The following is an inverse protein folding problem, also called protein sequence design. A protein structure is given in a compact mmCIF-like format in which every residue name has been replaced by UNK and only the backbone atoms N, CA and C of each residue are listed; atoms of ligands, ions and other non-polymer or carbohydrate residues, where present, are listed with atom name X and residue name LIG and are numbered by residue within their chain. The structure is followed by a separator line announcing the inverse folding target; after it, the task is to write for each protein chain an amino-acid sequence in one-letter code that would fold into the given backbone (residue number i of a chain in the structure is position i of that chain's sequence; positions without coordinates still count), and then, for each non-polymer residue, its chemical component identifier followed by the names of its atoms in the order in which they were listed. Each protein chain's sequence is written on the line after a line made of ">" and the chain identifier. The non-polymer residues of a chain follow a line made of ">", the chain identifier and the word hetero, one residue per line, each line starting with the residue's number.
data_IF_122511719738
#
_entry.id   IF_122511719738
#
_cell.length_a   1.000
_cell.length_b   1.000
_cell.length_c   1.000
_cell.angle_alpha   90.00
_cell.angle_beta   90.00
_cell.angle_gamma   90.00
#
_symmetry.space_group_name_H-M   'P 1'
#
loop_
_entity.id
_entity.type
_entity.pdbx_description
1 polymer ?
#
# COMPACT_ATOMS: atom_id res chain seq x y z
N UNK A 1 -4.38 7.31 -19.31
CA UNK A 1 -4.79 7.69 -18.07
C UNK A 1 -3.32 7.67 -17.20
N UNK A 2 -2.73 8.97 -16.38
CA UNK A 2 -1.71 8.58 -15.68
C UNK A 2 -2.59 8.58 -14.10
N UNK A 3 -1.87 8.02 -13.35
CA UNK A 3 -2.60 7.37 -11.85
C UNK A 3 -1.85 8.90 -10.97
N UNK A 4 -2.57 9.21 -10.03
CA UNK A 4 -2.06 10.05 -9.31
C UNK A 4 -1.76 9.81 -8.40
N UNK A 5 -1.33 8.29 -8.12
CA UNK A 5 -0.75 7.56 -7.19
C UNK A 5 0.62 7.13 -7.60
N UNK A 6 1.05 6.62 -8.26
CA UNK A 6 2.21 6.58 -9.34
C UNK A 6 2.96 6.69 -10.60
N UNK A 7 4.19 7.23 -10.13
CA UNK A 7 4.82 8.32 -11.06
C UNK A 7 6.08 7.58 -11.16
N UNK A 8 6.35 7.38 -12.76
CA UNK A 8 7.24 7.06 -13.59
C UNK A 8 8.63 8.32 -13.41
N UNK A 9 10.06 8.44 -13.21
CA UNK A 9 10.88 9.30 -13.43
C UNK A 9 11.21 9.39 -15.25
N UNK A 10 12.03 10.31 -15.08
CA UNK A 10 12.36 10.45 -16.83
C UNK A 10 13.05 9.44 -17.53
N UNK A 11 13.73 8.49 -16.58
CA UNK A 11 14.72 7.39 -16.71
C UNK A 11 13.50 5.72 -16.48
N UNK A 12 12.29 6.44 -16.70
CA UNK A 12 10.88 5.02 -16.87
C UNK A 12 11.08 4.21 -15.21
N UNK A 13 11.55 4.63 -14.65
CA UNK A 13 12.25 4.07 -12.68
C UNK A 13 10.72 4.09 -11.97
N UNK A 14 10.61 3.40 -11.03
CA UNK A 14 10.14 4.35 -9.79
C UNK A 14 11.01 4.81 -8.85
N UNK A 15 10.70 5.75 -8.44
CA UNK A 15 11.56 6.29 -7.39
C UNK A 15 11.26 7.00 -5.65
N UNK A 16 11.52 6.17 -4.89
CA UNK A 16 11.40 6.98 -3.36
C UNK A 16 11.03 8.62 -3.68
N UNK A 17 10.21 8.64 -2.62
CA UNK A 17 9.46 10.54 -2.44
C UNK A 17 10.73 10.94 -1.60
N UNK A 18 11.54 11.84 -2.52
CA UNK A 18 12.45 12.65 -2.36
C UNK A 18 12.56 13.80 -1.20
N UNK A 19 13.49 13.71 -0.16
CA UNK A 19 13.67 14.78 1.05
C UNK A 19 12.99 14.37 2.08
N UNK A 20 12.53 15.08 2.87
CA UNK A 20 12.12 15.62 4.30
C UNK A 20 10.64 15.49 4.54
N UNK A 21 9.79 16.18 3.16
CA UNK A 21 8.50 16.64 3.07
C UNK A 21 7.78 15.60 2.57
N UNK A 22 6.61 14.83 2.82
CA UNK A 22 6.33 13.84 1.56
C UNK A 22 5.53 14.79 0.90
N UNK A 23 5.93 14.82 -0.38
CA UNK A 23 5.19 15.51 -1.78
C UNK A 23 3.93 14.53 -2.37
N UNK A 24 4.36 13.71 -2.72
CA UNK A 24 3.25 12.81 -3.01
C UNK A 24 3.47 11.10 -2.78
N UNK A 25 2.28 10.52 -2.75
CA UNK A 25 2.26 8.90 -3.15
C UNK A 25 3.06 8.50 -4.23
N UNK A 26 3.86 7.62 -4.23
CA UNK A 26 4.92 6.73 -5.22
C UNK A 26 4.75 5.26 -4.75
N UNK A 27 3.77 4.43 -4.48
CA UNK A 27 3.73 3.15 -3.78
C UNK A 27 2.59 2.75 -3.43
N UNK A 28 2.28 1.48 -2.56
CA UNK A 28 1.03 1.15 -1.81
C UNK A 28 0.77 1.99 -1.04
N UNK A 29 -0.46 2.21 -1.14
CA UNK A 29 -1.89 2.93 -0.01
C UNK A 29 -2.22 2.12 0.91
N UNK A 30 -1.54 2.41 1.81
CA UNK A 30 -1.88 1.67 3.35
C UNK A 30 -2.86 2.40 4.23
N UNK A 31 -3.72 1.98 5.27
CA UNK A 31 -4.42 2.63 6.40
C UNK A 31 -4.36 1.42 7.31
N UNK A 32 -4.16 2.07 8.82
CA UNK A 32 -4.56 1.07 9.98
C UNK A 32 -6.04 0.78 9.36
N UNK A 33 -6.48 -0.79 10.52
CA UNK A 33 -7.31 -1.47 10.59
C UNK A 33 -8.69 -0.17 11.89
N UNK A 34 -9.42 0.34 10.98
CA UNK A 34 -9.90 1.30 11.74
C UNK A 34 -11.11 1.97 11.17
N UNK A 35 -11.80 2.56 11.84
CA UNK A 35 -13.11 3.19 11.28
C UNK A 35 -13.12 3.40 9.92
N UNK A 36 -12.31 4.32 9.17
CA UNK A 36 -12.07 4.72 7.86
C UNK A 36 -11.72 3.92 7.11
N UNK A 37 -10.92 2.96 6.83
CA UNK A 37 -10.50 2.07 6.78
C UNK A 37 -11.39 1.11 6.17
N UNK A 38 -12.24 0.35 7.07
CA UNK A 38 -13.72 0.11 7.30
C UNK A 38 -14.93 0.60 6.46
N UNK A 39 -14.69 1.75 6.26
CA UNK A 39 -15.62 2.55 5.90
C UNK A 39 -15.23 2.24 3.94
N UNK A 40 -14.50 2.44 4.01
CA UNK A 40 -13.31 2.43 2.63
C UNK A 40 -14.26 0.66 2.06
N UNK A 41 -13.32 -0.16 2.90
CA UNK A 41 -13.52 -1.75 2.07
C UNK A 41 -15.24 -1.84 2.43
N UNK A 42 -15.93 -1.29 2.92
CA UNK A 42 -17.46 -1.34 2.59
C UNK A 42 -18.03 -0.79 1.45
N UNK A 43 -17.52 0.12 0.96
CA UNK A 43 -17.97 1.03 -0.06
C UNK A 43 -17.53 1.05 -0.97
N UNK A 44 -16.27 -0.14 -0.89
CA UNK A 44 -15.53 -0.13 -2.36
C UNK A 44 -16.40 -0.94 -3.47
N UNK A 45 -16.09 -0.04 -4.31
CA UNK A 45 -17.37 -0.50 -5.89
C UNK A 45 -16.86 -1.82 -6.61
N UNK A 46 -15.26 -2.24 -6.37
CA UNK A 46 -14.96 -3.23 -6.95
C UNK A 46 -15.34 -4.54 -6.63
N UNK A 47 -15.69 -4.90 -8.13
CA UNK A 47 -15.70 -6.45 -7.83
C UNK A 47 -14.87 -7.35 -7.29
N UNK A 48 -15.00 -8.70 -5.97
CA UNK A 48 -13.69 -9.52 -5.97
C UNK A 48 -12.36 -8.60 -5.45
N UNK A 49 -12.74 -7.81 -4.68
CA UNK A 49 -11.55 -6.84 -4.04
C UNK A 49 -11.45 -8.21 -2.82
N UNK A 50 -9.68 -8.19 -2.79
CA UNK A 50 -9.08 -8.60 -1.72
C UNK A 50 -8.34 -7.68 -0.69
N UNK A 51 -8.77 -7.96 0.49
CA UNK A 51 -8.09 -7.44 1.67
C UNK A 51 -7.00 -8.03 2.05
N UNK A 52 -5.72 -7.11 1.85
CA UNK A 52 -4.64 -7.57 2.69
C UNK A 52 -5.01 -6.92 4.02
N UNK A 53 -4.28 -7.41 5.52
CA UNK A 53 -4.03 -7.29 6.50
C UNK A 53 -3.15 -7.53 6.88
N UNK A 54 -1.97 -6.34 7.31
CA UNK A 54 -0.13 -6.84 8.13
C UNK A 54 -0.44 -6.43 9.30
N UNK A 55 -0.01 -7.78 10.44
CA UNK A 55 -0.03 -7.10 11.54
C UNK A 55 1.22 -5.97 11.93
N UNK A 56 1.03 -5.55 13.19
CA UNK A 56 2.03 -4.40 13.70
C UNK A 56 3.44 -5.02 13.83
N UNK A 57 4.62 -4.85 13.99
CA UNK A 57 6.02 -5.18 13.63
C UNK A 57 6.43 -6.42 12.96
N UNK A 58 5.70 -6.30 11.60
CA UNK A 58 6.52 -6.72 10.91
C UNK A 58 7.64 -6.33 10.33
N UNK A 59 8.82 -6.95 10.16
CA UNK A 59 9.70 -5.61 9.10
C UNK A 59 9.46 -5.75 7.73
N UNK A 60 9.67 -4.74 7.38
CA UNK A 60 9.42 -3.98 6.08
C UNK A 60 10.56 -4.52 5.32
N UNK A 61 11.01 -4.96 4.30
CA UNK A 61 12.11 -5.35 3.06
C UNK A 61 12.71 -4.60 3.14
N UNK A 62 14.22 -4.46 3.15
CA UNK A 62 14.83 -2.81 3.11
C UNK A 62 15.12 -2.14 2.02
N UNK A 63 14.62 -2.94 0.43
CA UNK A 63 13.99 -2.76 -0.72
C UNK A 63 12.85 -1.59 -0.66
N UNK A 64 11.88 -1.57 0.42
CA UNK A 64 10.47 -1.32 0.51
C UNK A 64 10.91 -0.14 2.00
N UNK A 65 10.17 1.10 2.02
CA UNK A 65 9.79 1.75 2.98
C UNK A 65 8.16 2.38 3.08
N UNK A 66 8.38 2.46 4.76
CA UNK A 66 6.95 2.97 4.68
C UNK A 66 6.22 4.44 5.48
N UNK A 67 6.14 5.30 4.64
CA UNK A 67 6.20 6.61 4.71
C UNK A 67 4.78 6.70 5.33
N UNK A 68 4.66 7.46 6.48
CA UNK A 68 3.30 7.96 7.06
C UNK A 68 3.36 9.63 6.69
N UNK A 69 1.70 9.41 5.28
CA UNK A 69 1.97 10.61 4.71
C UNK A 69 0.70 11.87 5.85
N UNK A 70 0.32 11.59 6.06
CA UNK A 70 -0.44 12.78 7.10
C UNK A 70 -2.10 11.45 7.48
N UNK A 71 -2.65 11.73 8.88
CA UNK A 71 -4.08 11.19 9.41
C UNK A 71 -3.50 9.48 9.52
N UNK A 72 -4.48 9.00 9.15
CA UNK A 72 -4.50 7.47 8.79
C UNK A 72 -3.19 7.01 8.23
N UNK A 73 -3.09 7.65 6.67
CA UNK A 73 -2.48 7.28 5.69
C UNK A 73 -1.23 7.20 5.18
N UNK A 74 -0.47 5.71 4.99
CA UNK A 74 0.58 5.29 4.86
C UNK A 74 0.87 4.91 3.66
N UNK A 75 1.98 4.98 2.93
CA UNK A 75 2.69 4.75 1.50
C UNK A 75 3.82 3.77 1.44
N UNK A 76 3.76 2.35 1.42
CA UNK A 76 4.72 1.69 1.12
C UNK A 76 5.34 1.63 -0.28
N UNK A 77 6.26 2.54 0.10
CA UNK A 77 7.06 2.87 -1.80
C UNK A 77 8.94 1.67 -1.65
N UNK A 78 9.04 1.66 -3.05
CA UNK A 78 10.42 1.45 -2.80
C UNK A 78 11.41 2.72 -2.22
N UNK A 79 12.74 1.61 -1.50
CA UNK A 79 13.47 2.32 -0.74
C UNK A 79 14.73 3.05 -1.52
N UNK A 80 14.61 2.63 -2.92
CA UNK A 80 15.63 2.91 -3.97
C UNK A 80 14.76 3.00 -5.58
N UNK A 81 15.62 3.43 -6.23
CA UNK A 81 14.90 3.32 -7.90
C UNK A 81 14.86 1.90 -8.11
N UNK A 82 14.06 1.28 -8.82
CA UNK A 82 13.34 0.22 -9.37
C UNK A 82 12.71 0.33 -10.31
N UNK A 83 12.26 -0.78 -11.63
CA UNK A 83 11.33 -0.66 -12.26
C UNK A 83 9.71 -0.82 -11.78
N UNK A 84 8.88 -0.49 -12.47
CA UNK A 84 7.58 -0.88 -11.90
C UNK A 84 6.89 -2.22 -11.78
N UNK A 85 7.68 -3.14 -12.80
CA UNK A 85 7.79 -4.72 -12.30
C UNK A 85 8.28 -5.17 -11.07
N UNK A 86 9.52 -4.86 -10.44
CA UNK A 86 10.15 -5.08 -9.40
C UNK A 86 9.49 -4.31 -8.46
N UNK A 87 9.15 -3.46 -8.12
CA UNK A 87 8.18 -3.12 -6.83
C UNK A 87 6.77 -3.50 -6.43
N UNK A 88 6.25 -3.80 -7.92
CA UNK A 88 4.64 -4.74 -7.79
C UNK A 88 5.11 -6.39 -7.67
N UNK A 89 6.26 -6.58 -8.43
CA UNK A 89 6.77 -8.05 -7.21
C UNK A 89 6.80 -8.03 -6.05
N UNK A 90 7.78 -7.13 -5.69
CA UNK A 90 8.43 -6.73 -3.92
C UNK A 90 6.88 -7.35 -2.77
N UNK A 91 6.23 -5.90 -3.13
CA UNK A 91 4.47 -5.24 -3.08
C UNK A 91 4.16 -7.02 -2.63
N UNK A 92 3.78 -7.79 -3.68
CA UNK A 92 2.99 -8.94 -3.62
C UNK A 92 3.50 -10.02 -2.61
N UNK A 93 5.01 -10.59 -3.32
CA UNK A 93 5.90 -10.95 -2.43
C UNK A 93 5.18 -10.45 -0.75
N UNK A 94 5.83 -9.13 -0.81
CA UNK A 94 5.41 -9.21 1.01
C UNK A 94 4.21 -9.72 1.57
N UNK A 95 3.54 -8.85 1.21
CA UNK A 95 2.18 -9.25 1.63
C UNK A 95 1.52 -10.25 1.24
N UNK A 96 2.13 -11.38 0.37
CA UNK A 96 1.51 -12.91 0.63
C UNK A 96 2.48 -13.35 1.57
N UNK A 97 3.18 -13.34 1.79
CA UNK A 97 4.00 -13.81 3.08
C UNK A 97 4.00 -13.30 4.43
N UNK A 98 3.76 -12.38 4.40
CA UNK A 98 3.01 -11.71 6.22
C UNK A 98 1.87 -11.04 6.27
N UNK A 99 1.02 -11.01 5.36
CA UNK A 99 -0.11 -10.28 5.22
C UNK A 99 -1.61 -11.69 5.25
N UNK A 100 -2.78 -11.38 5.57
CA UNK A 100 -3.57 -12.27 5.94
C UNK A 100 -4.34 -11.94 4.85
N UNK A 101 -4.90 -12.52 3.56
CA UNK A 101 -5.91 -12.04 2.35
C UNK A 101 -7.27 -12.61 3.29
N UNK A 102 -8.31 -12.00 2.99
CA UNK A 102 -9.23 -11.96 2.84
C UNK A 102 -10.21 -11.53 1.99
N UNK A 103 -11.47 -11.76 1.21
CA UNK A 103 -12.74 -11.19 0.42
C UNK A 103 -12.83 -10.18 1.55
N UNK A 104 -13.60 -9.21 0.63
CA UNK A 104 -14.34 -7.43 1.18
C UNK A 104 -15.30 -7.91 2.53
N UNK A 105 -15.99 -9.38 1.69
CA UNK A 105 -17.01 -9.88 2.62
C UNK A 105 -16.57 -10.21 3.89
N UNK A 106 -15.82 -11.37 3.91
CA UNK A 106 -14.89 -12.10 5.04
C UNK A 106 -14.61 -10.86 5.92
N UNK A 107 -13.86 -9.50 5.04
CA UNK A 107 -13.13 -8.23 6.04
C UNK A 107 -13.90 -8.10 6.98
N UNK A 108 -15.01 -7.80 6.50
CA UNK A 108 -16.24 -7.08 7.08
C UNK A 108 -17.18 -7.90 8.32
N UNK A 109 -17.00 -9.21 7.65
CA UNK A 109 -17.58 -10.23 9.15
C UNK A 109 -16.60 -10.35 9.89
N UNK A 110 -14.99 -10.63 9.64
CA UNK A 110 -14.29 -10.59 10.94
C UNK A 110 -14.10 -9.01 11.64
N UNK A 111 -13.76 -8.06 11.10
CA UNK A 111 -13.40 -7.10 11.75
C UNK A 111 -14.39 -6.30 11.50
N UNK A 112 -15.88 -5.90 11.97
CA UNK A 112 -16.85 -5.29 12.30
C UNK A 112 -16.92 -4.31 13.10
N UNK A 113 -15.54 -3.54 13.04
CA UNK A 113 -15.62 -2.24 13.53
C UNK A 113 -16.71 -1.18 13.56
#
# INVERSE_FOLDING_TARGET
>A
MQSDDLHLGGDGLVHPVAGNTFDRPNGCSMRPDGPMMQEVIRNFAGRRALVWRVEEGIPIPPELVLYHEHSDHYSLQCASPMTLHDLNRLLTDFLNANGEVTSQEESCEKYPF
#
